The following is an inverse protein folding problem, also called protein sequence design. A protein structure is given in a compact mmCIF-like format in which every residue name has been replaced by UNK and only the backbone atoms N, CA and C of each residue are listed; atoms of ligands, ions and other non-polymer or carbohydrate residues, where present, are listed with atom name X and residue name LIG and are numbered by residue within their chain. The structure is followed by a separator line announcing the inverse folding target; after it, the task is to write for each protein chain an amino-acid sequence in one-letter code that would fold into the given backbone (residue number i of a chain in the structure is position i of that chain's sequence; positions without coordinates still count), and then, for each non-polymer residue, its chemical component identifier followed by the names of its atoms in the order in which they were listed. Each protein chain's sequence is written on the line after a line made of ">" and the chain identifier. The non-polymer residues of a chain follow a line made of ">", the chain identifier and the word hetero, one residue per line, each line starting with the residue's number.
data_IF_202006215666
#
_entry.id   IF_202006215666
#
_cell.length_a   1.000
_cell.length_b   1.000
_cell.length_c   1.000
_cell.angle_alpha   90.00
_cell.angle_beta   90.00
_cell.angle_gamma   90.00
#
_symmetry.space_group_name_H-M   'P 1'
#
loop_
_entity.id
_entity.type
_entity.pdbx_description
1 polymer ?
#
# COMPACT_ATOMS: atom_id res chain seq x y z
N UNK A 1 9.98 -24.98 -1.52
CA UNK A 1 9.38 -23.96 -2.89
C UNK A 1 10.03 -22.69 -2.30
N UNK A 2 10.67 -21.95 -3.65
CA UNK A 2 11.10 -20.89 -3.70
C UNK A 2 9.36 -19.60 -3.53
N UNK A 3 9.52 -18.66 -3.47
CA UNK A 3 8.74 -17.31 -3.14
C UNK A 3 7.04 -17.50 -4.50
N UNK A 4 8.39 -17.36 -5.97
CA UNK A 4 7.63 -17.41 -7.10
C UNK A 4 6.76 -18.88 -7.07
N UNK A 5 7.11 -19.86 -7.38
CA UNK A 5 6.62 -21.21 -6.72
C UNK A 5 5.21 -21.22 -6.05
N UNK A 6 5.96 -20.86 -5.02
CA UNK A 6 4.80 -21.04 -3.66
C UNK A 6 3.36 -19.88 -4.22
N UNK A 7 3.74 -18.92 -4.73
CA UNK A 7 2.55 -18.00 -4.76
C UNK A 7 1.94 -18.76 -6.21
N UNK A 8 2.54 -18.94 -7.46
CA UNK A 8 2.02 -19.79 -8.53
C UNK A 8 1.07 -20.80 -8.17
N UNK A 9 1.52 -21.95 -7.26
CA UNK A 9 0.52 -22.80 -6.78
C UNK A 9 -0.55 -22.42 -6.04
N UNK A 10 0.19 -21.66 -4.84
CA UNK A 10 -1.48 -20.77 -4.31
C UNK A 10 -2.44 -20.78 -5.34
N UNK A 11 -1.86 -19.54 -6.02
CA UNK A 11 -2.89 -18.80 -7.42
C UNK A 11 -3.59 -20.01 -8.03
N UNK A 12 -2.55 -21.33 -8.35
CA UNK A 12 -3.53 -22.24 -9.27
C UNK A 12 -4.53 -22.92 -8.20
N UNK A 13 -4.37 -23.58 -6.77
CA UNK A 13 -5.07 -23.99 -6.22
C UNK A 13 -6.72 -23.29 -5.41
N UNK A 14 -6.45 -22.27 -5.14
CA UNK A 14 -7.40 -21.67 -4.74
C UNK A 14 -7.97 -20.64 -5.55
N UNK A 15 -7.82 -20.19 -6.63
CA UNK A 15 -7.76 -19.11 -7.45
C UNK A 15 -7.86 -19.40 -8.83
N UNK A 16 -8.34 -20.72 -9.54
CA UNK A 16 -8.08 -21.30 -10.87
C UNK A 16 -8.89 -20.47 -11.67
N UNK A 17 -10.00 -19.82 -11.80
CA UNK A 17 -10.78 -19.11 -12.06
C UNK A 17 -10.77 -17.75 -12.10
N UNK A 18 -9.85 -16.96 -11.49
CA UNK A 18 -9.40 -15.32 -11.51
C UNK A 18 -8.61 -15.40 -12.78
N UNK A 19 -9.47 -14.04 -12.88
CA UNK A 19 -8.56 -12.97 -14.38
C UNK A 19 -7.17 -12.84 -14.52
N UNK A 20 -6.70 -12.49 -13.39
CA UNK A 20 -5.05 -12.01 -13.26
C UNK A 20 -5.05 -12.13 -11.72
N UNK A 21 -4.05 -12.55 -11.26
CA UNK A 21 -3.11 -12.10 -9.76
C UNK A 21 -1.47 -11.73 -9.87
N UNK A 22 -1.06 -11.26 -9.42
CA UNK A 22 0.50 -10.29 -8.87
C UNK A 22 0.67 -10.67 -7.70
N UNK A 23 2.10 -11.43 -7.80
CA UNK A 23 2.91 -11.25 -6.82
C UNK A 23 3.57 -9.87 -6.46
N UNK A 24 3.44 -9.36 -5.43
CA UNK A 24 3.99 -8.14 -4.93
C UNK A 24 5.10 -7.66 -4.03
N UNK A 25 4.92 -6.87 -3.21
CA UNK A 25 6.01 -6.79 -1.96
C UNK A 25 7.14 -6.97 -2.42
N UNK A 26 7.90 -6.93 -0.54
CA UNK A 26 9.80 -6.97 -0.70
C UNK A 26 10.03 -7.92 -1.21
N UNK A 27 9.50 -9.43 -1.45
CA UNK A 27 9.75 -10.56 -2.44
C UNK A 27 10.32 -9.49 -3.81
N UNK A 28 9.02 -8.88 -4.41
CA UNK A 28 9.22 -8.44 -5.77
C UNK A 28 10.38 -7.29 -5.53
N UNK A 29 10.69 -7.04 -5.04
CA UNK A 29 11.68 -5.58 -5.22
C UNK A 29 12.96 -6.12 -4.85
N UNK A 30 13.55 -7.52 -4.18
CA UNK A 30 14.31 -8.44 -4.07
C UNK A 30 15.01 -7.72 -2.19
N UNK A 31 14.10 -7.26 -1.57
CA UNK A 31 13.98 -6.58 -0.19
C UNK A 31 13.72 -8.06 0.70
N UNK A 32 13.35 -9.12 0.23
CA UNK A 32 12.88 -10.12 0.94
C UNK A 32 13.83 -10.69 2.13
N UNK A 33 12.85 -10.48 3.26
CA UNK A 33 14.15 -11.15 4.53
C UNK A 33 13.35 -12.45 4.94
N UNK A 34 13.63 -12.97 5.86
CA UNK A 34 13.08 -14.39 6.64
C UNK A 34 12.07 -14.09 7.24
N UNK A 35 11.61 -12.78 7.39
CA UNK A 35 10.17 -12.22 7.86
C UNK A 35 9.30 -11.72 7.22
N UNK A 36 9.73 -11.88 5.63
CA UNK A 36 8.57 -11.28 4.05
C UNK A 36 7.75 -12.20 4.07
N UNK A 37 6.57 -11.69 4.09
CA UNK A 37 5.34 -12.20 3.55
C UNK A 37 4.86 -12.37 1.82
N UNK A 38 4.44 -12.44 1.43
CA UNK A 38 3.82 -13.04 0.26
C UNK A 38 2.69 -12.05 -0.05
N UNK A 39 2.64 -11.10 -0.81
CA UNK A 39 1.52 -10.42 -1.09
C UNK A 39 0.76 -10.63 -2.41
N UNK A 40 -0.40 -11.07 -2.07
CA UNK A 40 -1.23 -11.68 -3.45
C UNK A 40 -2.25 -10.38 -4.22
N UNK A 41 -2.39 -9.60 -5.18
CA UNK A 41 -3.31 -9.25 -5.50
C UNK A 41 -3.88 -10.24 -6.53
N UNK A 42 -5.53 -10.79 -6.22
CA UNK A 42 -5.67 -11.09 -7.25
C UNK A 42 -7.24 -10.06 -7.91
N UNK A 43 -7.82 -10.65 -8.94
CA UNK A 43 -8.55 -10.33 -9.69
C UNK A 43 -9.47 -11.39 -10.46
N UNK A 44 -10.60 -11.28 -9.40
CA UNK A 44 -12.12 -12.05 -9.53
C UNK A 44 -13.10 -11.55 -9.99
N UNK A 45 -13.84 -11.88 -10.85
CA UNK A 45 -15.38 -11.17 -11.05
C UNK A 45 -16.58 -12.39 -10.25
N UNK A 46 -15.88 -13.45 -9.87
CA UNK A 46 -16.93 -14.21 -9.36
C UNK A 46 -17.31 -13.93 -7.41
N UNK A 47 -16.44 -13.05 -7.28
CA UNK A 47 -16.62 -12.43 -5.82
C UNK A 47 -17.41 -10.37 -5.73
N UNK A 48 -18.53 -10.76 -4.52
CA UNK A 48 -19.27 -10.05 -4.74
C UNK A 48 -18.35 -8.60 -4.00
N UNK A 49 -17.86 -8.71 -3.23
CA UNK A 49 -17.00 -7.80 -2.93
C UNK A 49 -15.51 -7.95 -2.37
N UNK A 50 -15.11 -6.99 -2.45
CA UNK A 50 -13.42 -7.04 -2.26
C UNK A 50 -13.21 -7.67 -0.64
N UNK A 51 -12.42 -8.64 -0.74
CA UNK A 51 -11.57 -8.78 0.98
C UNK A 51 -10.12 -9.15 0.93
N UNK A 52 -9.70 -9.30 2.05
CA UNK A 52 -8.40 -9.63 2.38
C UNK A 52 -8.67 -11.14 3.54
N UNK A 53 -7.47 -11.31 3.23
CA UNK A 53 -7.15 -13.19 4.18
C UNK A 53 -5.66 -12.99 4.07
N UNK A 54 -5.36 -13.60 5.59
CA UNK A 54 -3.71 -14.13 6.04
C UNK A 54 -3.93 -15.49 6.46
N UNK A 55 -2.80 -16.09 5.29
CA UNK A 55 -2.57 -17.74 5.78
C UNK A 55 -1.30 -18.72 5.79
N UNK A 56 -0.89 -19.01 6.47
CA UNK A 56 -0.06 -19.88 6.05
C UNK A 56 0.36 -21.03 5.64
N UNK A 57 1.00 -21.06 4.14
CA UNK A 57 1.03 -22.72 3.45
C UNK A 57 2.42 -22.55 2.89
N UNK A 58 2.33 -23.65 2.11
CA UNK A 58 3.89 -23.79 1.22
C UNK A 58 5.21 -23.20 2.18
N UNK A 59 5.32 -23.36 3.41
CA UNK A 59 6.16 -22.31 4.17
C UNK A 59 6.51 -20.95 4.49
N UNK A 60 5.77 -20.44 3.56
CA UNK A 60 5.33 -18.89 3.53
C UNK A 60 4.11 -18.66 4.56
N UNK A 61 3.89 -17.29 4.95
CA UNK A 61 3.02 -16.31 5.25
C UNK A 61 2.27 -15.57 3.74
N UNK A 62 1.22 -15.69 3.40
CA UNK A 62 0.94 -15.12 2.96
C UNK A 62 -0.79 -14.11 3.11
N UNK A 63 -0.21 -13.03 2.43
CA UNK A 63 -1.26 -11.90 2.44
C UNK A 63 -2.18 -11.80 1.28
N UNK A 64 -3.30 -12.24 0.65
CA UNK A 64 -4.13 -11.99 -0.60
C UNK A 64 -4.88 -11.39 -0.11
N UNK A 65 -5.25 -10.05 -1.52
CA UNK A 65 -5.99 -9.10 -1.15
C UNK A 65 -6.43 -9.48 -2.69
N UNK A 66 -8.21 -9.57 -2.66
CA UNK A 66 -8.88 -10.36 -3.77
C UNK A 66 -9.94 -9.16 -3.93
N UNK A 67 -9.72 -8.71 -5.40
CA UNK A 67 -10.95 -7.90 -6.09
C UNK A 67 -11.75 -8.13 -6.84
N UNK A 68 -12.77 -7.52 -7.43
CA UNK A 68 -13.22 -7.62 -8.62
C UNK A 68 -13.10 -6.59 -9.47
N UNK A 69 -13.52 -6.09 -10.38
CA UNK A 69 -13.00 -5.44 -11.63
C UNK A 69 -14.15 -4.17 -11.48
N UNK A 70 -14.52 -3.76 -10.59
CA UNK A 70 -14.97 -2.73 -9.59
C UNK A 70 -13.76 -2.24 -8.66
N UNK A 71 -14.12 -2.79 -7.10
CA UNK A 71 -13.28 -2.88 -6.31
C UNK A 71 -12.51 -2.49 -6.48
N UNK A 72 -11.52 -2.95 -6.76
CA UNK A 72 -10.16 -2.51 -6.66
C UNK A 72 -9.75 -0.74 -7.25
N UNK A 73 -11.03 -0.57 -8.11
CA UNK A 73 -10.97 1.14 -8.50
C UNK A 73 -11.10 1.94 -7.60
N UNK A 74 -12.19 1.64 -6.79
CA UNK A 74 -12.67 2.09 -5.41
C UNK A 74 -11.23 1.89 -4.49
N UNK A 75 -10.97 1.07 -4.79
CA UNK A 75 -9.42 0.88 -3.70
C UNK A 75 -8.43 2.16 -4.10
N UNK A 76 -8.02 2.20 -4.92
CA UNK A 76 -6.90 2.99 -6.24
C UNK A 76 -7.56 4.15 -5.78
N UNK A 77 -8.84 4.72 -6.14
CA UNK A 77 -9.27 6.03 -5.56
C UNK A 77 -9.32 6.57 -4.22
N UNK A 78 -9.11 5.43 -3.21
CA UNK A 78 -9.41 6.05 -1.69
C UNK A 78 -7.51 5.98 -2.03
N UNK A 79 -7.10 5.06 -1.98
CA UNK A 79 -5.58 5.06 -1.80
C UNK A 79 -4.74 6.67 -2.30
N UNK A 80 -5.23 7.13 -3.53
CA UNK A 80 -4.87 8.32 -3.88
C UNK A 80 -5.62 9.36 -2.79
N UNK A 81 -6.61 9.13 -2.73
CA UNK A 81 -7.16 10.16 -1.73
C UNK A 81 -6.49 10.50 -0.28
N UNK A 82 -6.47 9.48 0.36
CA UNK A 82 -5.26 9.09 1.81
C UNK A 82 -3.90 9.29 1.25
N UNK A 83 -3.52 9.80 0.25
CA UNK A 83 -2.29 9.61 -0.18
C UNK A 83 -1.03 8.14 0.00
N UNK A 84 -1.61 6.96 0.38
CA UNK A 84 -1.12 6.39 0.33
C UNK A 84 -1.26 5.30 -0.64
N UNK A 85 -0.24 5.27 -2.07
CA UNK A 85 -0.45 4.13 -3.07
C UNK A 85 -0.45 2.59 -2.91
N UNK A 86 -0.75 1.91 -1.72
CA UNK A 86 -0.48 0.90 -1.63
C UNK A 86 -1.01 -0.20 -2.57
N UNK A 87 -1.97 -0.02 -3.36
CA UNK A 87 -2.59 -1.09 -4.03
C UNK A 87 -1.86 -0.97 -5.31
N UNK A 88 -2.34 0.84 -6.05
CA UNK A 88 -1.61 0.95 -7.11
C UNK A 88 0.15 0.66 -7.16
N UNK A 89 0.76 0.58 -5.87
CA UNK A 89 2.61 0.22 -6.02
C UNK A 89 2.51 -1.32 -5.95
N UNK A 90 1.85 -1.67 -5.52
CA UNK A 90 1.23 -3.25 -5.79
C UNK A 90 1.40 -4.13 -6.73
N UNK A 91 0.48 -3.77 -7.39
CA UNK A 91 -0.19 -3.92 -9.03
C UNK A 91 1.14 -3.29 -9.89
N UNK A 92 1.58 -2.16 -9.59
CA UNK A 92 2.42 -1.59 -11.22
C UNK A 92 4.15 -2.60 -10.81
N UNK A 93 4.30 -2.75 -9.89
CA UNK A 93 5.68 -3.01 -9.23
C UNK A 93 5.61 -4.89 -9.53
N UNK A 94 4.53 -5.28 -9.27
CA UNK A 94 4.35 -6.81 -8.72
C UNK A 94 4.73 -7.74 -10.21
N UNK A 95 4.75 -8.81 -9.74
CA UNK A 95 5.42 -9.74 -10.58
C UNK A 95 3.62 -10.65 -11.37
N UNK A 96 3.45 -10.70 -12.26
CA UNK A 96 2.10 -11.27 -12.99
C UNK A 96 2.51 -13.28 -12.87
N UNK A 97 1.61 -13.34 -11.75
CA UNK A 97 1.85 -15.01 -11.56
C UNK A 97 0.67 -15.72 -12.79
N UNK A 98 -0.66 -14.83 -12.54
CA UNK A 98 -1.78 -15.49 -14.07
C UNK A 98 -2.53 -14.26 -14.75
N UNK A 99 -2.59 -14.46 -15.98
CA UNK A 99 -3.55 -12.92 -16.90
C UNK A 99 -4.54 -13.59 -17.61
N UNK A 100 -5.57 -13.34 -18.04
CA UNK A 100 -6.36 -13.69 -18.79
C UNK A 100 -6.54 -12.42 -19.80
N UNK A 101 -5.82 -11.38 -20.11
CA UNK A 101 -5.63 -10.27 -20.69
C UNK A 101 -6.04 -9.18 -20.59
N UNK A 102 -6.24 -8.82 -19.06
CA UNK A 102 -6.56 -7.59 -18.40
C UNK A 102 -5.47 -6.75 -17.21
N UNK A 103 -4.12 -7.46 -17.39
CA UNK A 103 -3.50 -7.04 -16.03
C UNK A 103 -2.47 -6.08 -17.02
N UNK A 104 -2.10 -5.83 -17.88
CA UNK A 104 -1.46 -4.80 -18.57
C UNK A 104 -2.17 -3.69 -18.71
N UNK A 105 -3.03 -2.89 -18.60
CA UNK A 105 -4.34 -2.28 -18.65
C UNK A 105 -4.26 -1.80 -17.31
N UNK A 106 -4.42 -2.72 -16.21
CA UNK A 106 -4.62 -2.47 -14.71
C UNK A 106 -2.97 -1.76 -14.21
N UNK A 107 -2.36 -2.72 -14.79
CA UNK A 107 -0.50 -1.67 -14.14
C UNK A 107 -0.52 -0.58 -14.80
N UNK A 108 -1.30 -0.43 -16.15
CA UNK A 108 -0.62 1.01 -16.96
C UNK A 108 -1.43 2.27 -15.96
N UNK A 109 -2.72 1.70 -15.52
CA UNK A 109 -4.14 2.54 -14.56
C UNK A 109 -2.91 2.50 -13.57
N UNK A 110 -2.13 1.96 -12.68
CA UNK A 110 -1.71 1.66 -11.60
C UNK A 110 0.15 3.21 -11.69
N UNK A 111 0.26 2.73 -13.16
CA UNK A 111 1.53 3.41 -13.20
C UNK A 111 0.99 4.80 -13.50
N UNK A 112 0.27 5.36 -14.05
CA UNK A 112 0.00 6.50 -14.29
C UNK A 112 -0.83 7.30 -13.25
N UNK A 113 -1.22 6.87 -12.31
CA UNK A 113 -1.67 7.21 -10.83
C UNK A 113 -0.23 7.61 -10.15
N UNK A 114 0.39 6.54 -10.31
CA UNK A 114 1.86 7.02 -9.24
C UNK A 114 2.40 7.91 -9.90
N UNK A 115 2.52 7.99 -10.98
CA UNK A 115 2.90 8.92 -11.84
C UNK A 115 2.88 10.58 -11.44
N UNK A 116 1.26 10.37 -11.38
CA UNK A 116 0.52 12.22 -10.93
C UNK A 116 0.66 12.40 -10.11
N UNK A 117 1.54 11.56 -8.79
CA UNK A 117 0.90 11.85 -7.42
C UNK A 117 -0.31 11.98 -6.57
N UNK A 118 -0.07 12.51 -5.56
CA UNK A 118 -1.14 13.01 -4.88
C UNK A 118 -2.15 14.37 -4.95
N UNK A 119 -3.17 14.31 -4.47
CA UNK A 119 -3.55 15.68 -5.27
C UNK A 119 -3.16 16.75 -3.86
N UNK A 120 -2.94 18.18 -4.57
CA UNK A 120 -2.42 19.43 -3.21
C UNK A 120 -3.33 19.22 -2.54
N UNK A 121 -3.25 19.57 -1.27
CA UNK A 121 -3.49 19.96 -0.24
C UNK A 121 -4.21 21.46 -0.63
N UNK A 122 -5.67 21.70 0.30
CA UNK A 122 -5.67 23.24 0.30
C UNK A 122 -5.05 23.80 0.96
N UNK A 123 -5.05 25.22 0.65
CA UNK A 123 -4.31 26.12 1.58
C UNK A 123 -4.69 26.09 2.84
N UNK A 124 -6.04 26.11 2.98
CA UNK A 124 -6.75 25.29 4.65
C UNK A 124 -5.82 24.67 5.17
N UNK A 125 -5.68 23.36 4.47
CA UNK A 125 -5.06 21.99 4.93
C UNK A 125 -3.87 22.46 5.15
N UNK A 126 -2.77 23.17 4.55
CA UNK A 126 -1.76 23.08 4.54
C UNK A 126 -1.10 24.42 5.50
N UNK A 127 -2.46 24.57 5.74
CA UNK A 127 -2.67 26.05 7.43
C UNK A 127 -2.67 25.11 8.28
N UNK A 128 -3.28 24.53 8.51
CA UNK A 128 -3.49 23.37 9.60
C UNK A 128 -2.61 22.80 9.96
N UNK A 129 -2.07 21.79 8.90
CA UNK A 129 -1.09 20.79 9.20
C UNK A 129 0.04 21.88 9.75
N UNK A 130 0.36 22.76 9.03
CA UNK A 130 1.32 23.60 10.15
C UNK A 130 1.07 24.16 11.58
N UNK A 131 0.14 24.86 11.61
CA UNK A 131 -0.73 25.02 13.11
C UNK A 131 -0.17 23.89 14.02
N UNK A 132 -0.77 22.22 13.87
CA UNK A 132 -0.56 21.27 14.31
C UNK A 132 1.10 21.35 14.65
N UNK A 133 1.89 21.45 13.76
CA UNK A 133 3.26 20.78 13.78
C UNK A 133 3.99 21.94 14.86
N UNK A 134 3.85 23.19 14.42
CA UNK A 134 4.19 23.80 15.62
C UNK A 134 3.77 23.89 16.96
N UNK A 135 2.63 22.98 16.80
CA UNK A 135 1.94 23.26 18.11
C UNK A 135 2.29 21.83 19.09
N UNK A 136 2.91 20.68 18.27
CA UNK A 136 3.21 19.82 18.49
C UNK A 136 4.83 19.58 18.77
N UNK A 137 5.66 20.63 18.21
CA UNK A 137 6.96 20.96 18.64
C UNK A 137 6.88 21.78 19.91
N UNK A 138 6.45 22.66 20.11
CA UNK A 138 6.32 23.68 21.17
C UNK A 138 6.16 23.10 22.51
N UNK A 139 5.03 21.69 22.44
CA UNK A 139 4.75 20.86 22.80
C UNK A 139 6.03 20.12 23.82
N UNK A 140 6.64 19.48 22.61
CA UNK A 140 7.86 18.98 22.67
C UNK A 140 9.40 19.51 23.75
N UNK A 141 9.14 21.12 22.95
CA UNK A 141 10.11 21.98 23.90
C UNK A 141 9.85 22.30 25.65
N UNK A 142 8.68 22.51 25.74
CA UNK A 142 7.98 22.14 26.89
C UNK A 142 7.37 21.40 27.92
N UNK A 143 8.00 20.36 27.49
CA UNK A 143 7.46 18.79 28.46
C UNK A 143 9.07 18.85 29.31
N UNK A 144 8.83 18.18 30.52
CA UNK A 144 9.30 17.93 31.36
C UNK A 144 9.32 16.52 31.52
N UNK A 145 9.07 15.53 30.96
CA UNK A 145 9.12 14.49 30.90
C UNK A 145 9.82 13.74 29.89
N UNK A 146 10.81 12.83 29.97
CA UNK A 146 11.51 12.03 28.85
C UNK A 146 10.58 10.94 28.37
N UNK A 147 9.53 10.60 29.32
CA UNK A 147 8.39 9.33 29.19
C UNK A 147 7.39 9.79 27.90
N UNK A 148 7.11 11.45 28.07
CA UNK A 148 6.10 12.29 27.32
C UNK A 148 7.24 12.37 25.68
N UNK A 149 8.50 13.28 26.10
CA UNK A 149 9.33 13.12 24.94
C UNK A 149 9.19 12.40 24.08
N UNK A 150 9.27 11.55 24.57
CA UNK A 150 9.49 9.60 23.39
C UNK A 150 7.70 9.86 22.32
N UNK A 151 6.78 10.18 22.85
CA UNK A 151 5.65 9.93 22.15
C UNK A 151 5.22 11.26 21.33
N UNK A 152 5.88 12.13 21.85
CA UNK A 152 5.90 13.52 21.15
C UNK A 152 6.30 13.42 20.09
N UNK A 153 8.28 13.55 19.86
CA UNK A 153 8.95 12.98 19.32
C UNK A 153 8.25 12.26 17.87
N UNK A 154 7.60 11.14 18.56
CA UNK A 154 7.26 10.30 17.02
C UNK A 154 6.25 10.94 16.54
N UNK A 155 5.02 11.61 17.25
CA UNK A 155 4.39 12.24 16.39
C UNK A 155 4.60 13.88 15.49
N UNK A 156 5.61 13.98 16.21
CA UNK A 156 5.91 14.92 15.08
C UNK A 156 7.29 14.53 13.75
N UNK A 157 7.57 13.35 14.07
CA UNK A 157 8.42 12.79 12.96
C UNK A 157 7.93 12.27 11.94
N UNK A 158 6.21 12.00 12.50
CA UNK A 158 5.15 11.14 11.30
C UNK A 158 4.90 12.45 10.66
N UNK A 159 4.62 13.52 11.56
CA UNK A 159 4.01 14.98 10.95
C UNK A 159 4.71 15.74 10.21
N UNK A 160 5.87 15.80 10.38
CA UNK A 160 6.78 16.37 9.26
C UNK A 160 6.90 15.54 8.14
N UNK A 161 6.98 14.35 8.22
CA UNK A 161 7.30 13.43 6.82
C UNK A 161 5.93 13.34 5.91
N UNK A 162 5.00 13.29 6.76
CA UNK A 162 3.30 13.65 5.97
C UNK A 162 3.44 15.35 5.60
N UNK A 163 3.80 15.78 6.14
CA UNK A 163 3.83 17.53 5.53
C UNK A 163 5.15 17.28 4.51
N UNK A 164 5.73 17.25 4.52
CA UNK A 164 6.97 17.09 3.72
C UNK A 164 6.52 16.65 2.17
N UNK A 165 6.37 15.71 2.23
CA UNK A 165 5.56 14.58 1.27
C UNK A 165 4.60 15.42 0.60
N UNK A 166 3.48 15.62 1.10
CA UNK A 166 1.94 16.11 0.72
C UNK A 166 2.11 17.28 -0.08
N UNK A 167 2.77 18.48 1.01
CA UNK A 167 3.30 19.70 0.23
C UNK A 167 4.69 19.51 -0.89
N UNK A 168 4.60 18.78 -1.68
CA UNK A 168 5.51 18.40 -2.71
C UNK A 168 4.85 17.29 -3.62
N UNK A 169 3.54 17.47 -3.49
CA UNK A 169 3.03 16.56 -4.30
C UNK A 169 3.43 14.68 -4.30
N UNK A 170 3.85 14.29 -2.88
CA UNK A 170 4.96 13.01 -2.55
C UNK A 170 4.00 11.69 -2.23
N UNK A 171 3.91 11.32 -2.59
CA UNK A 171 3.06 9.76 -2.00
C UNK A 171 3.86 9.88 -0.46
N UNK A 172 3.05 9.52 0.11
CA UNK A 172 3.50 8.57 1.75
C UNK A 172 3.71 7.71 1.96
N UNK A 173 4.45 6.95 2.22
CA UNK A 173 4.87 5.74 2.86
C UNK A 173 4.17 5.53 3.82
N UNK A 174 3.65 4.45 3.45
CA UNK A 174 2.80 3.52 5.37
C UNK A 174 3.11 1.90 4.86
N UNK A 175 2.82 1.06 6.03
CA UNK A 175 2.39 -0.29 5.74
C UNK A 175 1.03 -0.48 5.21
N UNK A 176 0.97 -1.81 4.47
CA UNK A 176 0.16 -1.64 3.51
C UNK A 176 -1.75 -2.12 4.27
#
# INVERSE_FOLDING_TARGET
>A
MDAIEAAKHFIQSHFPSCRAAVLAGSVVRGEATDTSDLDIVVFDDSISSAYRESLFQYGWAIEVFVHNLKSYRDFFESDCKRARPSLPRMVHEGIVLKDSGIIDKIKSEAGQLLKNGPAPWSSETVAMKRYMLTDTLDDFIGSLRSDEDLFIANTLAEAIQEFFLRTHHQWIGASK
#
